data_IF_246685939188
#
_entry.id   IF_246685939188
#
_cell.length_a   1.000
_cell.length_b   1.000
_cell.length_c   1.000
_cell.angle_alpha   90.00
_cell.angle_beta   90.00
_cell.angle_gamma   90.00
#
_symmetry.space_group_name_H-M   'P 1'
#
loop_
_entity.id
_entity.type
_entity.pdbx_description
1 polymer ?
#
# COMPACT_ATOMS: atom_id res chain seq x y z
N UNK A 1 -40.52 -37.13 -6.03
CA UNK A 1 -39.93 -36.57 -6.00
C UNK A 1 -38.37 -36.51 -5.80
N UNK A 2 -37.14 -35.89 -6.48
CA UNK A 2 -35.77 -35.81 -5.86
C UNK A 2 -35.68 -34.98 -6.22
N UNK A 3 -35.09 -34.54 -5.08
CA UNK A 3 -34.55 -33.12 -5.03
C UNK A 3 -32.97 -33.17 -5.60
N UNK A 4 -33.03 -32.05 -6.49
CA UNK A 4 -31.50 -32.02 -7.18
C UNK A 4 -30.84 -31.01 -6.27
N UNK A 5 -29.90 -31.65 -5.76
CA UNK A 5 -28.03 -30.92 -5.02
C UNK A 5 -28.00 -29.93 -6.04
N UNK A 6 -28.33 -28.69 -5.81
CA UNK A 6 -27.37 -27.85 -6.80
C UNK A 6 -26.13 -27.24 -5.61
N UNK A 7 -25.52 -27.83 -5.94
CA UNK A 7 -23.86 -28.13 -5.22
C UNK A 7 -23.05 -27.13 -6.41
N UNK A 8 -23.19 -26.65 -7.76
CA UNK A 8 -22.53 -26.08 -8.49
C UNK A 8 -22.39 -24.55 -7.97
N UNK A 9 -21.18 -24.87 -7.26
CA UNK A 9 -20.78 -23.07 -7.15
C UNK A 9 -20.34 -22.69 -8.50
N UNK A 10 -21.25 -21.70 -9.20
CA UNK A 10 -20.82 -21.46 -10.22
C UNK A 10 -19.48 -20.48 -10.23
N UNK A 11 -18.14 -21.12 -10.64
CA UNK A 11 -16.92 -20.06 -11.29
C UNK A 11 -16.95 -18.73 -11.94
N UNK A 12 -17.72 -17.75 -11.78
CA UNK A 12 -17.87 -16.67 -12.41
C UNK A 12 -16.65 -15.80 -12.24
N UNK A 13 -15.98 -16.07 -13.31
CA UNK A 13 -14.97 -14.97 -12.95
C UNK A 13 -15.10 -13.33 -12.69
N UNK A 14 -14.73 -12.58 -11.24
CA UNK A 14 -15.06 -11.96 -10.82
C UNK A 14 -13.47 -10.79 -11.42
N UNK A 15 -13.64 -9.93 -11.91
CA UNK A 15 -13.21 -8.57 -12.11
C UNK A 15 -13.26 -7.59 -11.78
N UNK A 16 -12.08 -6.83 -11.25
CA UNK A 16 -12.19 -5.61 -10.84
C UNK A 16 -13.56 -4.57 -11.21
N UNK A 17 -14.02 -4.75 -12.60
CA UNK A 17 -15.09 -3.80 -13.53
C UNK A 17 -16.25 -4.29 -12.55
N UNK A 18 -16.07 -5.44 -12.22
CA UNK A 18 -17.62 -5.97 -11.80
C UNK A 18 -17.92 -5.60 -10.31
N UNK A 19 -16.53 -5.78 -9.76
CA UNK A 19 -16.51 -4.92 -8.27
C UNK A 19 -16.58 -3.04 -8.50
N UNK A 20 -16.70 -2.61 -9.30
CA UNK A 20 -16.54 -1.39 -9.42
C UNK A 20 -18.31 -1.31 -9.55
N UNK A 21 -18.73 -2.03 -10.60
CA UNK A 21 -20.15 -2.09 -10.85
C UNK A 21 -20.93 -2.11 -9.49
N UNK A 22 -20.53 -3.13 -9.00
CA UNK A 22 -21.23 -3.82 -7.22
C UNK A 22 -21.05 -2.84 -6.26
N UNK A 23 -19.82 -1.63 -6.24
CA UNK A 23 -19.66 -0.45 -5.57
C UNK A 23 -20.68 0.84 -5.90
N UNK A 24 -20.93 0.73 -7.29
CA UNK A 24 -21.73 1.78 -7.78
C UNK A 24 -23.38 1.44 -7.69
N UNK A 25 -23.75 0.05 -7.21
CA UNK A 25 -25.05 -0.36 -6.95
C UNK A 25 -25.53 0.25 -5.19
N UNK A 26 -24.45 0.31 -4.50
CA UNK A 26 -24.50 0.67 -3.05
C UNK A 26 -25.12 1.58 -2.74
N UNK A 27 -26.24 1.76 -1.55
CA UNK A 27 -26.57 3.28 -1.07
C UNK A 27 -25.07 4.00 -0.62
N UNK A 28 -25.48 5.43 -0.94
CA UNK A 28 -24.71 6.39 -0.40
C UNK A 28 -23.77 6.55 0.43
N UNK A 29 -24.94 5.56 2.01
CA UNK A 29 -23.98 6.11 3.20
C UNK A 29 -23.10 4.94 2.86
N UNK A 30 -22.98 4.07 2.63
CA UNK A 30 -22.37 2.75 2.49
C UNK A 30 -21.01 3.23 1.55
N UNK A 31 -21.30 3.73 0.48
CA UNK A 31 -20.21 4.42 -0.85
C UNK A 31 -19.17 5.35 -0.02
N UNK A 32 -20.08 6.09 0.92
CA UNK A 32 -18.70 7.15 2.30
C UNK A 32 -18.11 6.11 3.00
N UNK A 33 -18.68 5.30 3.68
CA UNK A 33 -17.99 4.51 4.53
C UNK A 33 -16.72 3.37 3.76
N UNK A 34 -16.96 3.15 3.10
CA UNK A 34 -16.16 2.14 1.77
C UNK A 34 -14.99 3.71 1.21
N UNK A 35 -15.45 4.53 1.17
CA UNK A 35 -14.51 6.47 0.71
C UNK A 35 -13.82 6.50 1.64
N UNK A 36 -13.78 6.59 2.86
CA UNK A 36 -12.97 6.42 4.17
C UNK A 36 -12.17 5.35 4.25
N UNK A 37 -12.59 4.24 4.14
CA UNK A 37 -11.70 3.56 4.39
C UNK A 37 -10.81 3.27 3.64
N UNK A 38 -10.87 3.44 2.65
CA UNK A 38 -9.93 3.48 1.21
C UNK A 38 -9.21 4.71 1.74
N UNK A 39 -9.46 5.90 1.96
CA UNK A 39 -8.65 6.84 1.85
C UNK A 39 -7.50 6.64 3.18
N UNK A 40 -8.16 6.16 4.41
CA UNK A 40 -7.55 5.62 5.65
C UNK A 40 -6.24 4.61 4.88
N UNK A 41 -6.74 3.55 4.32
CA UNK A 41 -5.94 2.46 3.67
C UNK A 41 -5.03 2.88 2.60
N UNK A 42 -5.08 3.88 2.10
CA UNK A 42 -4.45 4.70 0.91
C UNK A 42 -3.34 5.46 1.55
N UNK A 43 -3.33 6.31 2.74
CA UNK A 43 -2.44 7.11 3.99
C UNK A 43 -1.67 6.38 3.88
N UNK A 44 -2.05 4.58 4.72
CA UNK A 44 -0.93 4.01 5.12
C UNK A 44 0.12 3.56 4.35
N UNK A 45 -0.50 2.91 2.93
CA UNK A 45 -0.01 2.57 2.06
C UNK A 45 1.50 3.43 1.76
N UNK A 46 0.95 4.85 1.48
CA UNK A 46 1.48 5.89 0.72
C UNK A 46 2.93 6.44 2.02
N UNK A 47 2.25 6.02 3.02
CA UNK A 47 3.44 6.26 4.28
C UNK A 47 4.55 5.09 4.12
N UNK A 48 4.11 3.84 4.11
CA UNK A 48 4.63 2.98 4.05
C UNK A 48 6.01 2.96 2.81
N UNK A 49 5.41 3.19 1.66
CA UNK A 49 6.16 3.81 0.88
C UNK A 49 7.16 4.78 1.05
N UNK A 50 6.38 5.66 1.32
CA UNK A 50 7.74 6.81 1.80
C UNK A 50 8.48 6.53 2.17
N UNK A 51 8.37 5.49 3.89
CA UNK A 51 9.22 5.58 4.68
C UNK A 51 10.06 4.26 4.53
N UNK A 52 9.88 3.85 2.99
CA UNK A 52 10.71 2.48 2.38
C UNK A 52 12.11 3.50 1.45
N UNK A 53 11.36 4.65 0.71
CA UNK A 53 12.00 5.58 0.14
C UNK A 53 12.92 6.36 0.98
N UNK A 54 12.46 6.51 1.65
CA UNK A 54 13.74 7.29 3.20
C UNK A 54 15.14 6.18 3.39
N UNK A 55 15.91 5.89 2.83
CA UNK A 55 17.43 5.81 2.99
C UNK A 55 17.57 6.50 4.14
N UNK A 56 17.53 5.45 5.48
CA UNK A 56 18.32 5.31 6.66
C UNK A 56 20.01 6.31 6.64
N UNK A 57 19.99 7.27 6.88
CA UNK A 57 21.11 8.13 6.88
C UNK A 57 21.95 7.21 8.14
N UNK A 58 22.24 6.58 7.56
CA UNK A 58 23.29 5.62 8.23
C UNK A 58 24.94 6.58 7.97
N UNK A 59 25.08 7.85 8.78
CA UNK A 59 26.09 8.27 9.08
C UNK A 59 26.72 7.22 9.95
N UNK A 60 27.76 6.22 10.14
CA UNK A 60 28.73 5.84 10.61
C UNK A 60 29.79 7.21 11.21
N UNK A 61 29.67 6.88 12.48
CA UNK A 61 31.29 7.90 12.82
C UNK A 61 32.33 7.30 12.46
N UNK A 62 32.91 6.31 11.58
CA UNK A 62 33.85 6.27 11.52
C UNK A 62 33.96 7.14 9.98
N UNK A 63 32.57 6.79 9.25
CA UNK A 63 32.52 7.68 7.91
C UNK A 63 32.50 9.19 8.01
N UNK A 64 32.31 9.33 9.20
CA UNK A 64 32.47 10.98 9.64
C UNK A 64 34.13 11.27 9.73
N UNK A 65 34.44 10.56 10.71
CA UNK A 65 35.79 10.85 10.98
C UNK A 65 36.95 10.34 9.64
N UNK A 66 36.41 9.83 8.99
CA UNK A 66 37.25 9.38 7.49
C UNK A 66 36.94 10.89 6.75
N UNK A 67 35.89 11.23 6.40
CA UNK A 67 35.67 12.43 5.57
C UNK A 67 36.54 13.90 5.95
N UNK A 68 36.56 13.51 7.62
CA UNK A 68 36.99 15.10 8.37
C UNK A 68 38.60 14.62 8.02
N UNK A 69 39.12 13.65 7.98
CA UNK A 69 41.00 13.55 7.65
C UNK A 69 41.05 13.80 6.57
N UNK A 70 40.66 13.34 5.46
CA UNK A 70 40.73 12.99 4.02
C UNK A 70 40.66 14.69 4.38
N UNK A 71 40.03 15.61 3.86
CA UNK A 71 39.50 17.45 4.04
C UNK A 71 40.77 18.09 4.67
N UNK A 72 41.00 17.32 5.98
CA UNK A 72 42.20 18.14 6.45
C UNK A 72 43.54 17.54 5.92
N UNK A 73 43.85 16.57 5.58
CA UNK A 73 45.10 16.22 4.70
C UNK A 73 45.13 16.82 3.16
N UNK A 74 44.03 16.79 2.88
CA UNK A 74 44.22 17.56 1.52
C UNK A 74 44.45 19.49 1.22
N UNK A 75 44.16 19.71 2.67
CA UNK A 75 44.21 21.58 3.02
C UNK A 75 45.86 21.29 3.41
N UNK A 76 46.22 20.12 3.59
CA UNK A 76 47.93 20.51 4.27
C UNK A 76 48.97 20.47 3.08
#
# INVERSE_FOLDING_TARGET
MKTQEYSKAYNIPFYFNDLLKLIKSLPIQDKVKIEKELEKETLVYRSKQLSESIKENTFDIDSIVAEVSEYRTEKK
#
